data_IF_278510582501
#
_entry.id   IF_278510582501
#
_cell.length_a   1.000
_cell.length_b   1.000
_cell.length_c   1.000
_cell.angle_alpha   90.00
_cell.angle_beta   90.00
_cell.angle_gamma   90.00
#
_symmetry.space_group_name_H-M   'P 1'
#
loop_
_entity.id
_entity.type
_entity.pdbx_description
1 polymer ?
#
# COMPACT_ATOMS: atom_id res chain seq x y z
N UNK A 1 2.48 -1.69 -9.92
CA UNK A 1 2.36 -2.76 -9.58
C UNK A 1 2.09 -3.90 -10.83
N UNK A 2 1.22 -3.35 -11.64
CA UNK A 2 1.02 -4.00 -13.22
C UNK A 2 2.32 -3.89 -13.90
N UNK A 3 2.58 -2.71 -13.73
CA UNK A 3 3.97 -2.68 -15.27
C UNK A 3 5.20 -3.46 -14.78
N UNK A 4 4.95 -3.09 -12.96
CA UNK A 4 6.43 -3.77 -12.58
C UNK A 4 6.16 -4.97 -12.10
N UNK A 5 5.43 -5.91 -12.46
CA UNK A 5 5.09 -7.22 -12.55
C UNK A 5 5.63 -7.92 -13.86
N UNK A 6 4.50 -7.09 -14.89
CA UNK A 6 5.72 -6.95 -16.30
C UNK A 6 6.96 -6.64 -16.57
N UNK A 7 6.93 -6.02 -15.96
CA UNK A 7 8.85 -5.52 -15.98
C UNK A 7 9.73 -7.18 -15.60
N UNK A 8 8.99 -7.67 -14.75
CA UNK A 8 10.03 -8.37 -13.70
C UNK A 8 9.20 -10.35 -14.43
N UNK A 9 8.86 -10.32 -15.89
CA UNK A 9 8.32 -11.24 -16.73
C UNK A 9 7.15 -12.04 -16.44
N UNK A 10 5.65 -11.53 -15.97
CA UNK A 10 4.81 -11.70 -15.63
C UNK A 10 3.87 -11.17 -16.91
N UNK A 11 3.21 -12.46 -17.59
CA UNK A 11 2.06 -12.20 -18.47
C UNK A 11 0.84 -11.75 -17.86
N UNK A 12 -0.36 -11.37 -18.62
CA UNK A 12 -1.54 -11.35 -18.31
C UNK A 12 -2.23 -12.29 -17.97
N UNK A 13 -2.03 -13.96 -18.45
CA UNK A 13 -2.07 -15.24 -17.32
C UNK A 13 -2.08 -15.09 -16.07
N UNK A 14 -0.71 -15.28 -16.15
CA UNK A 14 0.03 -15.06 -14.70
C UNK A 14 -0.45 -13.84 -13.28
N UNK A 15 -1.07 -13.01 -14.16
CA UNK A 15 -1.23 -11.46 -13.59
C UNK A 15 -2.78 -12.14 -12.98
N UNK A 16 -3.62 -12.37 -13.58
CA UNK A 16 -5.19 -13.18 -14.04
C UNK A 16 -5.08 -14.55 -12.49
N UNK A 17 -4.10 -15.10 -12.69
CA UNK A 17 -3.80 -16.63 -11.81
C UNK A 17 -3.17 -15.91 -10.39
N UNK A 18 -2.82 -14.26 -10.09
CA UNK A 18 -2.66 -14.39 -8.64
C UNK A 18 -3.74 -14.07 -7.71
N UNK A 19 -3.49 -14.48 -6.44
CA UNK A 19 -3.94 -14.64 -5.31
C UNK A 19 -4.65 -13.28 -4.88
N UNK A 20 -5.91 -12.65 -4.60
CA UNK A 20 -6.64 -11.49 -4.48
C UNK A 20 -6.99 -11.55 -2.96
N UNK A 21 -6.51 -10.62 -2.53
CA UNK A 21 -7.13 -10.35 -1.05
C UNK A 21 -8.48 -9.56 -1.15
N UNK A 22 -9.77 -10.70 -1.69
CA UNK A 22 -11.01 -10.11 -1.11
C UNK A 22 -11.41 -9.63 -0.35
N UNK A 23 -11.05 -10.05 1.15
CA UNK A 23 -11.46 -9.15 2.54
C UNK A 23 -10.56 -8.03 2.69
N UNK A 24 -9.85 -7.06 1.49
CA UNK A 24 -9.61 -5.65 1.61
C UNK A 24 -11.07 -4.81 1.11
N UNK A 25 -11.78 -5.47 0.31
CA UNK A 25 -13.09 -4.45 -0.08
C UNK A 25 -13.78 -4.21 1.05
N UNK A 26 -13.56 -4.93 2.22
CA UNK A 26 -14.38 -4.86 3.80
C UNK A 26 -14.08 -3.82 4.54
N UNK A 27 -12.51 -3.22 4.29
CA UNK A 27 -11.81 -2.46 5.19
C UNK A 27 -12.44 -0.97 5.16
N UNK A 28 -13.47 -0.72 4.18
CA UNK A 28 -13.82 0.78 4.51
C UNK A 28 -15.32 1.12 4.14
N UNK A 29 -15.79 0.67 5.44
CA UNK A 29 -17.17 0.83 5.93
C UNK A 29 -17.67 2.19 6.08
N UNK A 30 -17.06 3.31 5.81
CA UNK A 30 -17.29 5.03 5.69
C UNK A 30 -16.09 5.80 5.76
N UNK A 31 -16.27 7.20 5.76
CA UNK A 31 -15.75 8.33 5.60
C UNK A 31 -14.38 8.13 6.77
N UNK A 32 -14.52 7.70 7.54
CA UNK A 32 -13.32 7.92 8.82
C UNK A 32 -12.69 6.42 8.82
N UNK A 33 -13.05 5.49 8.20
CA UNK A 33 -12.25 4.50 8.32
C UNK A 33 -11.27 4.30 6.70
N UNK A 34 -12.07 4.85 5.37
CA UNK A 34 -11.41 5.29 4.42
C UNK A 34 -10.33 5.88 4.58
N UNK A 35 -10.15 7.29 5.82
CA UNK A 35 -9.19 8.02 5.55
C UNK A 35 -7.99 7.18 6.68
N UNK A 36 -8.58 6.43 7.62
CA UNK A 36 -7.28 5.25 8.30
C UNK A 36 -6.91 3.99 7.36
N UNK A 37 -7.47 3.62 6.15
CA UNK A 37 -6.49 3.28 5.29
C UNK A 37 -6.26 3.50 4.57
N UNK A 38 -6.32 4.90 4.14
CA UNK A 38 -5.50 6.10 2.93
C UNK A 38 -4.54 6.16 4.02
N UNK A 39 -3.66 6.59 5.16
CA UNK A 39 -3.33 6.80 6.23
C UNK A 39 -2.04 5.43 5.76
N UNK A 40 -2.60 4.19 6.26
CA UNK A 40 -1.26 3.01 5.73
C UNK A 40 -1.16 3.46 4.24
N UNK A 41 -2.14 3.55 3.14
CA UNK A 41 -1.77 3.69 1.87
C UNK A 41 -0.44 4.10 1.45
N UNK A 42 -0.98 5.69 2.17
CA UNK A 42 -0.41 7.01 1.53
C UNK A 42 1.57 7.06 2.64
N UNK A 43 1.06 6.22 3.59
CA UNK A 43 2.21 6.61 4.67
C UNK A 43 3.12 5.45 4.16
N UNK A 44 2.97 4.35 3.33
CA UNK A 44 3.76 3.23 3.01
C UNK A 44 4.96 4.16 1.42
N UNK A 45 4.07 4.93 1.06
CA UNK A 45 4.89 5.05 0.13
C UNK A 45 6.35 6.18 0.37
N UNK A 46 6.32 6.72 1.87
CA UNK A 46 7.35 7.01 2.27
C UNK A 46 8.42 5.40 2.71
N UNK A 47 8.03 4.92 2.84
CA UNK A 47 8.85 3.68 3.16
C UNK A 47 9.09 3.24 1.89
N UNK A 48 8.46 3.22 0.95
CA UNK A 48 8.94 2.69 -0.48
C UNK A 48 9.67 3.39 -1.06
N UNK A 49 9.86 4.76 -0.66
CA UNK A 49 11.33 4.97 -1.29
C UNK A 49 12.38 4.80 -0.36
N UNK A 50 12.60 4.23 0.21
CA UNK A 50 13.81 3.50 1.24
C UNK A 50 13.83 2.26 0.62
N UNK A 51 13.05 1.70 0.72
CA UNK A 51 13.16 0.58 -0.24
C UNK A 51 13.98 0.63 -1.86
N UNK A 52 12.75 1.85 -2.24
CA UNK A 52 13.29 1.76 -3.82
C UNK A 52 15.10 2.54 -4.19
N UNK A 53 15.14 3.06 -2.59
CA UNK A 53 17.31 3.51 -3.16
C UNK A 53 17.86 2.11 -2.77
N UNK A 54 17.41 1.46 -1.89
CA UNK A 54 18.14 0.19 -1.56
C UNK A 54 17.73 -0.74 -2.70
N UNK A 55 17.39 -1.11 -3.38
CA UNK A 55 16.71 -1.72 -4.82
C UNK A 55 17.65 -1.54 -6.51
N UNK A 56 17.79 0.06 -5.83
CA UNK A 56 19.05 0.38 -6.85
C UNK A 56 20.23 -0.10 -6.83
N UNK A 57 20.65 0.02 -5.65
CA UNK A 57 22.02 -0.11 -5.26
C UNK A 57 22.45 -1.95 -5.82
N UNK A 58 21.56 -2.47 -6.32
CA UNK A 58 21.70 -3.74 -6.65
C UNK A 58 21.68 -4.30 -7.96
N UNK A 59 23.20 -4.59 -8.31
CA UNK A 59 23.58 -4.34 -9.68
C UNK A 59 22.35 -5.30 -11.24
N UNK A 60 21.78 -6.48 -10.27
CA UNK A 60 20.89 -6.68 -10.99
C UNK A 60 19.43 -6.53 -11.01
N UNK A 61 19.41 -5.02 -10.51
CA UNK A 61 17.74 -4.68 -10.36
C UNK A 61 17.00 -4.84 -11.45
N UNK A 62 15.92 -5.56 -12.22
CA UNK A 62 15.70 -5.82 -13.64
C UNK A 62 14.52 -4.82 -13.43
N UNK A 63 13.64 -4.19 -12.95
CA UNK A 63 12.65 -3.19 -12.62
C UNK A 63 13.08 -1.51 -12.79
N UNK A 64 12.92 -1.09 -13.78
CA UNK A 64 13.22 0.42 -14.10
C UNK A 64 12.78 1.09 -13.24
N UNK A 65 11.65 1.37 -13.07
CA UNK A 65 10.97 2.48 -12.12
C UNK A 65 10.34 2.01 -10.46
N UNK A 66 10.00 0.96 -10.69
CA UNK A 66 9.67 0.36 -9.48
C UNK A 66 8.61 0.73 -8.91
N UNK A 67 7.18 1.49 -9.65
CA UNK A 67 6.48 2.07 -9.34
C UNK A 67 5.59 1.84 -8.56
N UNK A 68 5.29 0.58 -7.80
CA UNK A 68 4.59 0.07 -7.01
C UNK A 68 5.49 0.98 -5.58
N UNK A 69 7.01 1.06 -5.40
CA UNK A 69 7.18 1.06 -4.26
C UNK A 69 7.40 2.89 -4.63
N UNK A 70 7.53 3.52 -5.35
CA UNK A 70 7.72 5.32 -5.48
C UNK A 70 6.93 5.21 -6.77
N UNK A 71 5.45 5.23 -6.36
CA UNK A 71 4.45 5.88 -7.12
C UNK A 71 4.26 7.37 -7.54
N UNK A 72 4.97 8.12 -6.40
CA UNK A 72 5.25 9.37 -6.49
C UNK A 72 6.40 10.28 -6.77
N UNK A 73 7.18 9.38 -6.87
CA UNK A 73 8.72 9.79 -7.17
C UNK A 73 8.83 11.28 -6.29
N UNK A 74 9.20 12.71 -6.94
CA UNK A 74 9.60 13.74 -5.65
C UNK A 74 8.46 14.36 -5.11
N UNK A 75 7.32 13.84 -6.06
CA UNK A 75 5.91 14.04 -4.80
C UNK A 75 5.24 13.51 -3.69
N UNK A 76 6.08 12.26 -3.20
CA UNK A 76 5.75 11.87 -2.27
C UNK A 76 5.46 12.32 -0.76
N UNK A 77 6.88 13.25 -0.56
CA UNK A 77 6.27 14.21 0.53
C UNK A 77 5.41 15.14 0.46
N UNK A 78 5.24 15.98 -0.54
CA UNK A 78 4.36 16.90 -1.15
C UNK A 78 3.15 16.30 -0.67
N UNK A 79 2.65 14.74 -1.22
CA UNK A 79 1.54 13.92 -1.21
C UNK A 79 0.98 13.56 0.46
N UNK A 80 2.10 13.12 0.86
CA UNK A 80 2.03 12.91 1.89
C UNK A 80 1.49 14.07 2.89
N UNK A 81 1.64 15.61 2.69
CA UNK A 81 1.93 17.14 3.92
C UNK A 81 0.24 16.85 3.69
N UNK A 82 -0.17 17.00 2.36
CA UNK A 82 -1.08 17.58 1.53
C UNK A 82 -2.94 16.37 1.90
N UNK A 83 -1.99 15.08 2.33
CA UNK A 83 -2.94 13.81 2.81
C UNK A 83 -3.18 14.27 4.35
N UNK A 84 -2.11 14.62 5.26
CA UNK A 84 -2.00 14.65 7.01
C UNK A 84 -2.98 15.80 6.84
N UNK A 85 -2.91 16.87 6.06
CA UNK A 85 -3.97 18.32 6.41
C UNK A 85 -5.36 17.59 6.11
N UNK A 86 -5.07 16.90 5.38
CA UNK A 86 -6.85 16.50 5.03
C UNK A 86 -7.05 15.65 6.06
N UNK A 87 -6.83 14.87 6.42
CA UNK A 87 -6.82 13.56 7.93
C UNK A 87 -6.98 14.50 8.98
N UNK A 88 -6.16 15.47 9.55
CA UNK A 88 -6.54 16.21 10.88
C UNK A 88 -7.62 16.87 10.48
N UNK A 89 -8.47 17.34 9.77
CA UNK A 89 -9.05 18.04 9.26
C UNK A 89 -10.86 17.08 9.87
N UNK A 90 -10.47 15.98 9.69
CA UNK A 90 -12.01 15.15 10.17
C UNK A 90 -12.01 15.33 11.52
N UNK A 91 -13.32 16.16 11.90
CA UNK A 91 -14.29 16.37 12.54
C UNK A 91 -14.73 15.11 13.50
N UNK A 92 -14.68 15.35 14.85
CA UNK A 92 -15.54 14.63 15.77
C UNK A 92 -14.77 13.47 16.16
N UNK A 93 -15.09 13.02 17.10
CA UNK A 93 -14.34 12.03 17.76
C UNK A 93 -14.81 10.51 17.53
N UNK A 94 -16.54 10.33 16.62
CA UNK A 94 -16.60 9.44 15.75
C UNK A 94 -15.68 8.43 14.91
N UNK A 95 -15.41 9.91 13.84
CA UNK A 95 -14.73 9.90 12.26
C UNK A 95 -13.27 9.47 12.86
N UNK A 96 -12.78 10.08 14.05
CA UNK A 96 -11.24 9.79 14.01
C UNK A 96 -11.09 8.56 15.06
N UNK A 97 -12.36 7.76 15.22
CA UNK A 97 -12.28 6.56 16.41
C UNK A 97 -12.28 5.73 15.10
N UNK A 98 -13.11 5.85 13.61
CA UNK A 98 -12.80 5.35 12.81
C UNK A 98 -11.77 4.92 11.93
N UNK A 99 -11.23 6.30 12.31
CA UNK A 99 -10.13 6.17 11.12
C UNK A 99 -8.97 5.53 11.95
N UNK A 100 -8.83 5.43 13.26
CA UNK A 100 -7.79 4.55 14.08
C UNK A 100 -8.35 2.97 13.56
N UNK A 101 -9.57 2.81 13.63
CA UNK A 101 -9.69 1.42 13.83
C UNK A 101 -9.56 0.93 12.21
N UNK A 102 -9.75 2.12 10.89
CA UNK A 102 -9.90 1.15 9.52
C UNK A 102 -8.24 1.42 8.87
N UNK A 103 -7.61 1.93 9.97
CA UNK A 103 -5.89 1.94 9.93
C UNK A 103 -5.22 0.63 10.58
N UNK A 104 -5.92 0.44 11.63
CA UNK A 104 -5.40 -1.17 12.73
C UNK A 104 -6.01 -2.64 11.90
N UNK A 105 -7.47 -2.08 10.77
CA UNK A 105 -7.64 -3.00 10.38
C UNK A 105 -6.99 -3.33 9.37
N UNK A 106 -6.49 -2.38 8.29
CA UNK A 106 -5.93 -2.73 7.12
C UNK A 106 -4.30 -3.03 7.04
N UNK A 107 -3.56 -2.79 8.60
CA UNK A 107 -2.40 -3.20 8.89
C UNK A 107 -2.30 -4.74 9.74
N UNK A 108 -3.76 -5.06 9.84
CA UNK A 108 -3.97 -6.50 10.46
C UNK A 108 -3.85 -7.61 9.32
N UNK A 109 -5.27 -6.59 8.22
CA UNK A 109 -5.36 -7.88 7.34
C UNK A 109 -3.69 -7.94 6.37
N UNK A 110 -3.13 -6.83 5.81
CA UNK A 110 -1.69 -7.14 5.53
C UNK A 110 -0.79 -8.09 6.18
N UNK A 111 -0.69 -7.58 7.57
CA UNK A 111 0.20 -8.78 8.00
C UNK A 111 -0.47 -10.37 7.94
N UNK A 112 -1.63 -10.54 8.23
CA UNK A 112 -2.56 -11.75 7.90
C UNK A 112 -2.11 -12.27 6.64
N UNK A 113 -2.59 -11.48 5.27
CA UNK A 113 -2.72 -11.61 3.99
C UNK A 113 -0.89 -12.45 3.90
N UNK A 114 0.08 -11.35 4.03
CA UNK A 114 1.30 -11.71 3.55
C UNK A 114 1.87 -12.42 4.47
N UNK A 115 1.54 -13.01 5.77
CA UNK A 115 1.81 -14.59 6.50
C UNK A 115 1.06 -15.60 6.37
N UNK A 116 -0.03 -15.40 6.09
CA UNK A 116 -0.75 -16.75 5.30
C UNK A 116 0.06 -17.27 3.79
N UNK A 117 0.68 -16.16 2.77
CA UNK A 117 0.63 -16.44 1.41
C UNK A 117 2.45 -17.25 2.14
N UNK A 118 2.83 -16.86 2.84
CA UNK A 118 4.06 -17.36 3.10
C UNK A 118 3.70 -19.67 2.94
N UNK A 119 2.58 -19.53 3.42
CA UNK A 119 2.86 -21.24 3.63
C UNK A 119 2.26 -21.97 2.47
N UNK A 120 1.80 -21.31 1.71
CA UNK A 120 1.33 -21.68 0.32
C UNK A 120 2.89 -22.39 -0.32
N UNK A 121 3.87 -21.77 -0.11
CA UNK A 121 5.20 -22.39 -0.82
C UNK A 121 5.97 -23.58 -0.57
N UNK A 122 5.05 -24.21 0.49
CA UNK A 122 5.74 -25.63 1.53
C UNK A 122 5.34 -27.24 0.65
#
# INVERSE_FOLDING_TARGET
>A
MRNDLLDLGHDDASLNALPRCSAAADLVQGRGSAFGVMYVLEGSTLGGKVITKALKRQADWPITRASYFDPYQEETGPMWRDFTVRLNALSGRAEQTQAIAGANSCFELMYRWLGDGQRVAA
#
